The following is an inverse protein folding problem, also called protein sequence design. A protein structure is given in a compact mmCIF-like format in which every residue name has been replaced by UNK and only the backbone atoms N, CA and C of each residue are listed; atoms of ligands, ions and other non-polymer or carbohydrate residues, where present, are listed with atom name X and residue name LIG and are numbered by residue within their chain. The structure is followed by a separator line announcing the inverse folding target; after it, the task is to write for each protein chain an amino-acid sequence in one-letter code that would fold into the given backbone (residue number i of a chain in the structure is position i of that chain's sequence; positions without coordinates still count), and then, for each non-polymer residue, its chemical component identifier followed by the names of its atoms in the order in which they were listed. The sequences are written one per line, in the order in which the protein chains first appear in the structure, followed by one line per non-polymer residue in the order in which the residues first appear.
data_IF_371439605149
#
_entry.id   IF_371439605149
#
_cell.length_a   1.000
_cell.length_b   1.000
_cell.length_c   1.000
_cell.angle_alpha   90.00
_cell.angle_beta   90.00
_cell.angle_gamma   90.00
#
_symmetry.space_group_name_H-M   'P 1'
#
loop_
_entity.id
_entity.type
_entity.pdbx_description
1 polymer ?
#
# COMPACT_ATOMS: atom_id res chain seq x y z
N UNK A 1 -19.24 -11.44 2.09
CA UNK A 1 -17.41 -11.34 1.81
C UNK A 1 -16.52 -10.91 3.30
N UNK A 2 -15.36 -11.44 3.39
CA UNK A 2 -14.24 -11.54 3.95
C UNK A 2 -13.64 -10.40 4.41
N UNK A 3 -14.14 -9.12 5.17
CA UNK A 3 -13.35 -7.75 4.80
C UNK A 3 -11.54 -7.68 5.17
N UNK A 4 -11.35 -8.37 5.76
CA UNK A 4 -9.66 -8.33 5.43
C UNK A 4 -9.65 -8.57 3.76
N UNK A 5 -9.88 -9.94 3.09
CA UNK A 5 -10.33 -9.49 1.20
C UNK A 5 -10.22 -8.27 0.68
N UNK A 6 -10.86 -7.85 1.12
CA UNK A 6 -11.18 -6.32 0.76
C UNK A 6 -9.96 -5.30 0.93
N UNK A 7 -10.02 -4.40 1.75
CA UNK A 7 -8.84 -4.20 2.52
C UNK A 7 -7.34 -4.64 1.49
N UNK A 8 -7.34 -5.96 1.50
CA UNK A 8 -6.50 -6.48 0.80
C UNK A 8 -6.49 -6.24 -0.55
N UNK A 9 -7.16 -6.89 -1.12
CA UNK A 9 -7.59 -6.07 -2.61
C UNK A 9 -7.57 -4.80 -3.18
N UNK A 10 -7.88 -3.53 -2.15
CA UNK A 10 -7.78 -2.58 -2.38
C UNK A 10 -6.17 -1.83 -2.13
N UNK A 11 -5.53 -2.80 -1.25
CA UNK A 11 -4.05 -2.29 -1.24
C UNK A 11 -3.49 -2.73 -2.49
N UNK A 12 -3.68 -3.81 -2.57
CA UNK A 12 -3.29 -4.49 -4.00
C UNK A 12 -3.58 -4.08 -5.08
N UNK A 13 -4.81 -3.57 -5.49
CA UNK A 13 -4.65 -2.91 -6.42
C UNK A 13 -4.19 -1.63 -6.74
N UNK A 14 -4.21 -0.74 -5.31
CA UNK A 14 -3.57 0.86 -5.62
C UNK A 14 -2.12 0.05 -5.93
N UNK A 15 -0.98 -0.75 -5.16
CA UNK A 15 0.11 -0.66 -5.32
C UNK A 15 0.43 -1.64 -7.26
N UNK A 16 -0.14 -2.07 -7.50
CA UNK A 16 -0.64 -2.76 -8.34
C UNK A 16 -0.55 -1.42 -10.04
N UNK A 17 -1.53 -0.67 -9.40
CA UNK A 17 -1.85 0.70 -10.66
C UNK A 17 -0.30 1.78 -10.40
N UNK A 18 0.29 1.88 -9.17
CA UNK A 18 1.29 2.70 -8.77
C UNK A 18 2.77 1.80 -9.53
N UNK A 19 2.73 1.02 -9.12
CA UNK A 19 4.13 0.27 -9.94
C UNK A 19 3.99 -0.20 -10.89
N UNK A 20 3.28 -0.88 -11.38
CA UNK A 20 2.79 -1.12 -12.95
C UNK A 20 2.82 -0.43 -14.22
N UNK A 21 1.76 1.03 -13.52
CA UNK A 21 1.58 2.32 -14.55
C UNK A 21 1.99 3.31 -14.34
N UNK A 22 2.30 3.76 -12.90
CA UNK A 22 2.42 5.51 -12.55
C UNK A 22 3.96 5.58 -12.82
N UNK A 23 4.71 4.48 -11.74
CA UNK A 23 6.05 4.55 -11.95
C UNK A 23 7.08 4.03 -12.80
N UNK A 24 6.78 3.23 -13.60
CA UNK A 24 7.35 3.16 -14.98
C UNK A 24 7.50 4.54 -15.92
N UNK A 25 6.31 5.20 -16.52
CA UNK A 25 6.35 6.08 -16.69
C UNK A 25 6.78 7.65 -16.11
N UNK A 26 6.87 7.84 -15.03
CA UNK A 26 7.98 8.89 -14.64
C UNK A 26 9.54 8.79 -15.59
N UNK A 27 9.56 9.82 -16.00
CA UNK A 27 10.31 10.73 -16.68
C UNK A 27 11.71 10.24 -15.70
N UNK A 28 11.47 10.96 -14.24
CA UNK A 28 13.12 10.93 -13.71
C UNK A 28 12.24 9.77 -12.22
N UNK A 29 13.37 8.60 -12.22
CA UNK A 29 12.52 7.34 -11.06
C UNK A 29 13.64 7.93 -9.94
N UNK A 30 13.20 8.87 -9.23
CA UNK A 30 14.42 9.04 -8.05
C UNK A 30 13.46 8.35 -6.25
N UNK A 31 14.54 8.63 -5.39
CA UNK A 31 13.40 7.90 -4.52
C UNK A 31 12.41 8.99 -3.86
N UNK A 32 12.82 10.07 -4.28
CA UNK A 32 11.64 10.76 -3.61
C UNK A 32 10.27 10.78 -4.18
N UNK A 33 10.51 10.63 -5.90
CA UNK A 33 9.19 10.38 -6.56
C UNK A 33 8.61 9.13 -5.97
N UNK A 34 9.21 7.90 -5.74
CA UNK A 34 8.49 6.64 -5.10
C UNK A 34 7.91 7.18 -3.56
N UNK A 35 8.44 7.86 -2.97
CA UNK A 35 8.22 8.35 -1.84
C UNK A 35 6.85 8.94 -2.12
N UNK A 36 6.50 9.85 -2.77
CA UNK A 36 5.52 10.18 -2.89
C UNK A 36 4.51 9.78 -3.05
N UNK A 37 4.63 9.02 -4.41
CA UNK A 37 3.91 7.80 -4.88
C UNK A 37 3.23 7.33 -3.84
N UNK A 38 4.25 6.19 -3.04
CA UNK A 38 3.75 5.65 -2.44
C UNK A 38 2.66 6.36 -0.86
N UNK A 39 3.18 7.90 -0.64
CA UNK A 39 2.51 8.65 0.48
C UNK A 39 0.91 8.74 -0.10
N UNK A 40 0.39 9.07 -1.30
CA UNK A 40 -0.29 9.23 -2.90
C UNK A 40 -1.09 8.37 -1.92
N UNK A 41 -0.51 7.11 -2.81
CA UNK A 41 -1.58 5.34 -3.08
C UNK A 41 -1.86 5.45 -1.55
N UNK A 42 -1.32 5.40 -0.46
CA UNK A 42 -1.65 5.00 0.98
C UNK A 42 -2.66 5.90 1.36
N UNK A 43 -2.62 7.02 0.80
CA UNK A 43 -4.07 8.12 1.49
C UNK A 43 -4.97 7.69 0.87
N UNK A 44 -5.07 7.21 -0.37
CA UNK A 44 -5.90 6.80 -1.45
C UNK A 44 -6.74 5.48 -0.87
N UNK A 45 -6.06 4.60 -0.43
CA UNK A 45 -6.29 3.62 0.17
C UNK A 45 -6.66 2.99 1.60
N UNK A 46 -6.02 4.15 2.29
CA UNK A 46 -6.74 4.55 3.65
C UNK A 46 -7.85 4.95 3.13
N UNK A 47 -8.16 6.21 2.46
CA UNK A 47 -9.19 7.16 2.36
C UNK A 47 -10.58 5.75 2.00
N UNK A 48 -9.98 5.05 1.30
CA UNK A 48 -11.53 4.08 0.59
C UNK A 48 -11.67 2.97 1.65
N UNK A 49 -10.91 2.08 2.28
CA UNK A 49 -10.89 1.76 3.40
C UNK A 49 -11.62 2.03 4.39
N UNK A 50 -11.52 3.73 5.12
CA UNK A 50 -12.11 4.09 5.92
C UNK A 50 -13.56 4.23 5.12
N UNK A 51 -13.88 4.78 4.19
CA UNK A 51 -14.89 5.32 3.85
C UNK A 51 -16.26 3.51 3.56
N UNK A 52 -15.39 2.39 3.65
CA UNK A 52 -16.16 1.13 3.47
C UNK A 52 -16.48 0.77 5.29
N UNK A 53 -15.62 1.23 5.76
CA UNK A 53 -15.32 0.21 7.64
C UNK A 53 -15.55 1.68 9.07
N UNK A 54 -15.20 2.87 8.62
CA UNK A 54 -15.71 3.98 9.37
C UNK A 54 -16.18 3.72 10.67
N UNK A 55 -17.75 3.43 10.69
CA UNK A 55 -18.74 2.52 11.69
C UNK A 55 -19.09 1.51 11.46
N UNK A 56 -17.81 0.71 10.71
CA UNK A 56 -18.50 -0.73 11.02
C UNK A 56 -18.39 -1.45 12.26
N UNK A 57 -17.62 -1.47 13.10
CA UNK A 57 -17.78 -1.99 14.67
C UNK A 57 -16.87 -3.07 14.25
N UNK A 58 -16.43 -3.34 12.78
CA UNK A 58 -15.56 -4.59 12.50
C UNK A 58 -14.35 -4.64 12.95
N UNK A 59 -13.96 -6.04 13.79
CA UNK A 59 -12.03 -6.51 13.86
C UNK A 59 -11.89 -7.03 12.56
N UNK A 60 -10.26 -6.68 12.74
CA UNK A 60 -9.84 -7.40 11.37
C UNK A 60 -8.66 -8.64 12.12
N UNK A 61 -8.49 -9.61 11.76
CA UNK A 61 -7.00 -10.26 12.36
C UNK A 61 -5.89 -10.28 11.21
N UNK A 62 -5.10 -9.65 12.20
CA UNK A 62 -3.83 -9.62 11.94
C UNK A 62 -2.74 -10.73 11.51
N UNK A 63 -3.00 -12.06 11.34
CA UNK A 63 -2.53 -13.33 12.36
C UNK A 63 -2.19 -13.53 13.55
N UNK A 64 -2.01 -12.46 14.32
CA UNK A 64 -1.60 -12.37 15.46
C UNK A 64 -2.60 -12.04 16.35
N UNK A 65 -3.06 -10.72 16.07
CA UNK A 65 -3.91 -10.04 17.11
C UNK A 65 -5.16 -9.47 16.29
N UNK A 66 -6.26 -8.91 16.95
CA UNK A 66 -7.01 -8.54 16.02
C UNK A 66 -6.95 -7.10 16.02
N UNK A 67 -7.11 -6.00 15.20
CA UNK A 67 -7.00 -4.89 14.89
C UNK A 67 -8.28 -4.16 14.48
N UNK A 68 -8.14 -2.56 14.56
CA UNK A 68 -8.87 -2.28 13.58
C UNK A 68 -8.52 -2.17 12.04
N UNK A 69 -9.40 -1.66 11.46
CA UNK A 69 -9.74 -1.41 9.91
C UNK A 69 -8.78 -0.64 9.18
N UNK A 70 -8.48 0.84 10.02
CA UNK A 70 -7.16 1.53 9.72
C UNK A 70 -5.75 0.84 10.16
N UNK A 71 -5.64 -0.17 11.47
CA UNK A 71 -3.99 -0.46 11.34
C UNK A 71 -4.01 -1.88 10.72
N UNK A 72 -5.37 -2.46 10.24
CA UNK A 72 -5.11 -3.69 9.29
C UNK A 72 -4.75 -2.72 8.11
N UNK A 73 -4.95 -2.07 7.32
CA UNK A 73 -5.12 -1.47 6.41
C UNK A 73 -3.50 -0.93 6.13
N UNK A 74 -3.04 -0.07 7.52
CA UNK A 74 -1.70 0.47 7.11
C UNK A 74 -0.62 -0.60 6.99
N UNK A 75 -0.91 -1.87 7.83
CA UNK A 75 0.49 -2.51 8.21
C UNK A 75 0.48 -3.51 6.74
N UNK A 76 -0.67 -4.07 6.26
CA UNK A 76 -1.06 -4.70 5.11
C UNK A 76 -0.51 -3.87 3.74
N UNK A 77 -0.77 -2.58 4.05
CA UNK A 77 -0.24 -1.80 2.82
C UNK A 77 1.46 -1.94 2.86
N UNK A 78 1.65 -1.31 4.11
CA UNK A 78 3.31 -1.59 4.13
C UNK A 78 4.22 -3.26 3.87
N UNK A 79 3.43 -4.04 4.17
CA UNK A 79 3.93 -5.47 4.38
C UNK A 79 4.24 -5.70 2.45
N UNK A 80 3.01 -5.40 1.54
CA UNK A 80 2.91 -5.63 0.28
C UNK A 80 3.77 -4.63 -0.51
N UNK A 81 3.78 -3.69 -0.24
CA UNK A 81 4.66 -2.09 -0.94
C UNK A 81 6.31 -2.22 -0.78
N UNK A 82 6.55 -2.56 0.58
CA UNK A 82 8.16 -3.06 0.84
C UNK A 82 8.26 -3.90 -0.24
N UNK A 83 8.30 -5.25 -0.42
CA UNK A 83 8.51 -6.11 -1.31
C UNK A 83 8.86 -5.23 -2.86
N UNK A 84 7.53 -4.60 -2.87
CA UNK A 84 7.12 -3.99 -4.63
C UNK A 84 8.76 -2.84 -4.56
N UNK A 85 8.76 -1.96 -3.62
CA UNK A 85 9.29 -0.72 -3.35
C UNK A 85 11.21 -1.58 -3.70
N UNK A 86 11.75 -2.93 -2.89
CA UNK A 86 12.59 -3.14 -3.09
C UNK A 86 12.73 -3.69 -4.34
N UNK A 87 11.95 -4.54 -5.27
CA UNK A 87 12.29 -4.82 -6.27
C UNK A 87 12.41 -3.65 -7.51
N UNK A 88 11.60 -3.31 -7.29
CA UNK A 88 11.80 -1.67 -8.39
C UNK A 88 13.16 -0.73 -7.68
N UNK A 89 13.53 -0.94 -6.89
CA UNK A 89 14.96 -0.07 -6.37
C UNK A 89 16.11 -1.20 -7.20
N UNK A 90 16.25 -2.23 -6.89
CA UNK A 90 16.98 -3.31 -7.34
C UNK A 90 16.36 -3.37 -8.50
N UNK A 91 15.59 -3.22 -9.61
CA UNK A 91 15.63 -3.16 -11.28
C UNK A 91 16.09 -1.81 -12.07
N UNK A 92 15.82 -0.64 -10.66
CA UNK A 92 16.57 0.47 -11.68
C UNK A 92 18.03 0.99 -10.73
N UNK A 93 18.36 0.26 -10.64
CA UNK A 93 20.05 0.47 -9.82
C UNK A 93 20.11 1.31 -8.67
N UNK A 94 18.80 1.88 -7.95
CA UNK A 94 18.45 2.99 -6.92
C UNK A 94 18.95 2.21 -5.61
N UNK A 95 20.28 3.07 -5.12
CA UNK A 95 20.42 2.13 -3.85
C UNK A 95 19.56 2.57 -2.73
N UNK A 96 19.16 2.03 -1.81
CA UNK A 96 18.03 2.06 -0.80
C UNK A 96 18.97 3.49 0.34
N UNK A 97 18.42 4.49 0.57
CA UNK A 97 19.20 5.36 1.25
C UNK A 97 19.75 5.02 2.77
N UNK A 98 21.20 5.41 2.68
CA UNK A 98 21.94 4.86 3.68
C UNK A 98 21.74 5.08 5.06
#
# INVERSE_FOLDING_TARGET
MIPELQILAINAVCLGVAYGFILPGLARKTPRALALNDLAVSVVALFTAGALFWDSGQGFDLLVFDVNWFIFALVTFVAIETPLALHFLRRHGIDPPD
#
